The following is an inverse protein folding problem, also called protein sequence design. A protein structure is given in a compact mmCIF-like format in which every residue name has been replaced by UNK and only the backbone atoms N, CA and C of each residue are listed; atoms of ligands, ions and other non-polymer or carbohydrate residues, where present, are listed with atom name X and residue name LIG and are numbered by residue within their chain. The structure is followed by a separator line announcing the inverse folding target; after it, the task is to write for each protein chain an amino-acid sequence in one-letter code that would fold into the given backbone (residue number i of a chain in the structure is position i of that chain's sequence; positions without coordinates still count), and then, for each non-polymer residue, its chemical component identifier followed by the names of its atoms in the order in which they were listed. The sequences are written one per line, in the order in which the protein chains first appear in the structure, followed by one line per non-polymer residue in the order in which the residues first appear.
data_IF_860366259959
#
_entry.id   IF_860366259959
#
_cell.length_a   1.000
_cell.length_b   1.000
_cell.length_c   1.000
_cell.angle_alpha   90.00
_cell.angle_beta   90.00
_cell.angle_gamma   90.00
#
_symmetry.space_group_name_H-M   'P 1'
#
loop_
_entity.id
_entity.type
_entity.pdbx_description
1 polymer ?
#
# COMPACT_ATOMS: atom_id res chain seq x y z
N UNK A 1 -13.71 -0.40 9.67
CA UNK A 1 -13.13 0.17 8.31
C UNK A 1 -13.46 -1.00 7.84
N UNK A 2 -13.11 -2.41 7.57
CA UNK A 2 -13.34 -3.52 6.37
C UNK A 2 -14.89 -3.42 6.08
N UNK A 3 -15.75 -3.05 7.12
CA UNK A 3 -17.22 -3.49 6.97
C UNK A 3 -17.66 -1.80 6.61
N UNK A 4 -17.05 -0.49 6.52
CA UNK A 4 -17.00 0.40 6.36
C UNK A 4 -17.02 0.70 4.48
N UNK A 5 -15.72 -0.19 4.45
CA UNK A 5 -15.37 0.17 2.72
C UNK A 5 -16.13 -1.01 1.80
N UNK A 6 -16.53 -2.68 2.42
CA UNK A 6 -17.40 -3.07 1.91
C UNK A 6 -18.76 -2.18 1.74
N UNK A 7 -19.02 -1.47 2.88
CA UNK A 7 -20.16 -0.51 2.00
C UNK A 7 -19.97 0.51 1.09
N UNK A 8 -18.68 1.02 0.84
CA UNK A 8 -18.50 1.85 0.11
C UNK A 8 -18.33 1.32 -1.29
N UNK A 9 -17.55 0.31 -1.44
CA UNK A 9 -17.65 -0.78 -2.51
C UNK A 9 -19.37 -1.13 -2.99
N UNK A 10 -20.03 -1.63 -2.20
CA UNK A 10 -21.37 -1.78 -2.34
C UNK A 10 -22.25 -0.29 -2.95
N UNK A 11 -22.23 0.68 -2.56
CA UNK A 11 -22.49 1.95 -3.59
C UNK A 11 -21.46 2.51 -4.96
N UNK A 12 -21.24 1.60 -5.55
CA UNK A 12 -20.40 2.23 -6.74
C UNK A 12 -21.50 1.97 -7.84
N UNK A 13 -21.96 2.45 -8.25
CA UNK A 13 -23.16 2.38 -9.46
C UNK A 13 -22.75 2.60 -10.99
N UNK A 14 -23.19 1.09 -11.20
CA UNK A 14 -22.57 0.87 -12.91
C UNK A 14 -22.94 2.01 -13.77
N UNK A 15 -24.02 2.76 -13.37
CA UNK A 15 -23.83 3.95 -14.30
C UNK A 15 -23.22 5.42 -14.50
N UNK A 16 -22.50 5.90 -12.76
CA UNK A 16 -21.48 6.72 -13.02
C UNK A 16 -20.19 6.06 -13.58
N UNK A 17 -19.84 5.15 -13.68
CA UNK A 17 -18.68 4.35 -14.27
C UNK A 17 -19.03 4.67 -15.26
N UNK A 18 -20.42 4.11 -16.15
CA UNK A 18 -20.51 4.29 -17.90
C UNK A 18 -20.29 5.91 -18.05
N UNK A 19 -20.97 6.85 -16.86
CA UNK A 19 -20.79 8.01 -17.39
C UNK A 19 -20.14 8.68 -17.96
N UNK A 20 -18.95 8.11 -16.94
CA UNK A 20 -17.17 8.63 -16.41
C UNK A 20 -16.90 8.26 -18.05
N UNK A 21 -16.88 7.04 -18.30
CA UNK A 21 -16.17 6.26 -19.27
C UNK A 21 -16.53 6.56 -20.47
N UNK A 22 -17.70 7.47 -20.90
CA UNK A 22 -17.99 7.70 -21.88
C UNK A 22 -17.37 9.40 -22.43
N UNK A 23 -17.95 10.08 -20.97
CA UNK A 23 -17.02 11.39 -21.15
C UNK A 23 -15.27 10.96 -20.94
N UNK A 24 -14.64 10.24 -20.86
CA UNK A 24 -13.08 9.78 -20.75
C UNK A 24 -13.18 9.58 -22.55
N UNK A 25 -13.94 8.28 -22.94
CA UNK A 25 -13.83 8.67 -24.68
C UNK A 25 -14.02 9.74 -25.96
N UNK A 26 -14.99 10.32 -25.03
CA UNK A 26 -15.20 11.50 -25.93
C UNK A 26 -14.03 12.65 -25.71
N UNK A 27 -13.48 12.54 -24.49
CA UNK A 27 -12.53 13.80 -24.49
C UNK A 27 -11.20 13.71 -24.76
N UNK A 28 -10.87 11.95 -25.02
CA UNK A 28 -9.64 11.24 -25.93
C UNK A 28 -9.73 11.65 -27.31
N UNK A 29 -11.14 11.56 -28.08
CA UNK A 29 -11.32 11.90 -29.10
C UNK A 29 -11.07 13.36 -29.68
N UNK A 30 -11.42 14.05 -28.98
CA UNK A 30 -11.23 15.05 -28.55
C UNK A 30 -10.06 15.84 -28.82
N UNK A 31 -9.14 15.09 -27.88
CA UNK A 31 -7.61 15.55 -27.98
C UNK A 31 -6.89 14.72 -29.14
N UNK A 32 -7.23 14.16 -29.74
CA UNK A 32 -6.80 13.16 -30.83
C UNK A 32 -7.04 14.09 -32.54
N UNK A 33 -8.09 14.29 -32.47
CA UNK A 33 -8.74 15.62 -33.00
C UNK A 33 -7.48 16.72 -33.30
N UNK A 34 -7.54 16.82 -31.72
CA UNK A 34 -6.53 18.34 -31.89
C UNK A 34 -4.95 18.30 -31.94
N UNK A 35 -4.22 16.89 -31.49
CA UNK A 35 -3.06 16.72 -31.83
C UNK A 35 -2.65 16.47 -33.26
N UNK A 36 -3.83 16.04 -34.55
CA UNK A 36 -3.39 15.52 -35.48
C UNK A 36 -2.82 14.13 -35.95
N UNK A 37 -3.07 13.23 -34.43
CA UNK A 37 -2.40 12.08 -34.52
C UNK A 37 -3.72 10.69 -34.95
N UNK A 38 -3.62 11.45 -36.27
CA UNK A 38 -4.65 10.03 -37.36
C UNK A 38 -6.07 10.47 -37.06
N UNK A 39 -6.44 9.95 -38.23
CA UNK A 39 -8.42 10.07 -38.50
C UNK A 39 -8.76 8.33 -38.43
N UNK A 40 -7.23 7.37 -37.93
CA UNK A 40 -7.42 6.21 -38.29
C UNK A 40 -7.28 5.64 -36.52
N UNK A 41 -7.29 6.58 -35.59
CA UNK A 41 -7.36 6.01 -34.14
C UNK A 41 -8.61 6.53 -33.80
N UNK A 42 -9.80 5.46 -33.49
CA UNK A 42 -11.00 5.94 -32.87
C UNK A 42 -10.98 5.26 -31.85
N UNK A 43 -11.21 5.65 -30.48
CA UNK A 43 -11.78 5.36 -28.94
C UNK A 43 -13.32 5.12 -29.58
N UNK A 44 -13.75 3.85 -29.42
CA UNK A 44 -14.78 3.24 -30.04
C UNK A 44 -15.95 3.52 -27.91
N UNK A 45 -17.01 4.08 -27.99
CA UNK A 45 -18.03 4.72 -26.95
C UNK A 45 -19.31 3.64 -26.92
N UNK A 46 -19.26 2.89 -27.40
CA UNK A 46 -20.47 1.69 -27.45
C UNK A 46 -20.09 0.36 -27.41
N UNK A 47 -20.41 -0.46 -26.42
CA UNK A 47 -20.28 -1.95 -26.23
C UNK A 47 -20.58 -2.72 -27.91
N UNK A 48 -19.83 -3.44 -28.05
CA UNK A 48 -19.64 -4.26 -29.51
C UNK A 48 -21.13 -5.64 -29.40
N UNK A 49 -21.56 -5.17 -30.39
CA UNK A 49 -23.19 -6.28 -30.59
C UNK A 49 -22.71 -7.78 -30.81
N UNK A 50 -22.51 -8.44 -30.25
CA UNK A 50 -22.40 -9.95 -30.16
C UNK A 50 -23.36 -10.60 -30.68
N UNK A 51 -23.40 -11.32 -32.12
CA UNK A 51 -24.65 -12.09 -32.65
C UNK A 51 -25.11 -13.05 -32.15
N UNK A 52 -26.02 -13.29 -31.77
CA UNK A 52 -26.42 -14.43 -31.16
C UNK A 52 -26.95 -15.23 -31.71
N UNK A 53 -25.89 -16.98 -31.58
CA UNK A 53 -26.47 -18.09 -32.50
C UNK A 53 -27.07 -18.96 -31.51
N UNK A 54 -28.29 -18.93 -32.72
CA UNK A 54 -29.52 -19.99 -31.88
C UNK A 54 -29.56 -21.41 -32.81
N UNK A 55 -29.33 -22.55 -31.67
CA UNK A 55 -30.10 -23.40 -32.30
C UNK A 55 -31.77 -23.85 -32.58
N UNK A 56 -32.28 -24.33 -33.47
CA UNK A 56 -33.40 -24.77 -33.68
C UNK A 56 -34.24 -25.82 -32.49
N UNK A 57 -35.05 -25.35 -32.39
CA UNK A 57 -35.53 -26.45 -30.93
C UNK A 57 -36.91 -27.30 -31.38
N UNK A 58 -36.91 -28.56 -30.72
CA UNK A 58 -37.55 -29.50 -30.58
C UNK A 58 -39.04 -28.90 -29.75
N UNK A 59 -40.49 -29.66 -29.88
CA UNK A 59 -41.54 -29.24 -29.90
C UNK A 59 -41.75 -29.77 -28.04
N UNK A 60 -40.90 -30.29 -27.74
CA UNK A 60 -41.11 -30.52 -26.08
C UNK A 60 -39.45 -30.48 -25.66
N UNK A 61 -38.79 -29.36 -25.96
CA UNK A 61 -37.43 -29.05 -25.46
C UNK A 61 -37.76 -28.21 -23.95
N UNK A 62 -37.30 -28.13 -22.79
CA UNK A 62 -37.37 -27.55 -21.84
C UNK A 62 -36.43 -25.94 -21.99
N UNK A 63 -36.74 -24.91 -22.01
CA UNK A 63 -35.81 -23.61 -22.15
C UNK A 63 -35.09 -23.55 -21.24
N UNK A 64 -33.62 -23.41 -22.10
CA UNK A 64 -32.24 -23.16 -21.27
C UNK A 64 -32.33 -21.81 -21.03
N UNK A 65 -31.71 -21.82 -19.78
CA UNK A 65 -31.41 -19.81 -19.60
C UNK A 65 -31.01 -18.92 -20.42
N UNK A 66 -31.67 -18.30 -20.85
CA UNK A 66 -31.25 -16.71 -21.86
C UNK A 66 -30.26 -15.99 -21.22
N UNK A 67 -29.30 -15.58 -21.66
CA UNK A 67 -28.49 -14.73 -21.39
C UNK A 67 -28.96 -13.24 -21.90
N UNK A 68 -28.87 -12.22 -20.70
CA UNK A 68 -29.03 -10.94 -21.06
C UNK A 68 -28.73 -10.71 -22.60
N UNK A 69 -29.61 -10.24 -23.56
CA UNK A 69 -29.30 -9.80 -25.22
C UNK A 69 -28.60 -8.30 -25.01
N UNK A 70 -28.92 -7.65 -24.30
CA UNK A 70 -28.05 -6.19 -24.45
C UNK A 70 -26.95 -6.10 -24.00
N UNK A 71 -25.46 -5.52 -24.64
CA UNK A 71 -24.33 -5.50 -24.56
C UNK A 71 -24.07 -4.66 -23.21
N UNK A 72 -24.91 -3.71 -23.12
CA UNK A 72 -24.59 -2.89 -21.40
C UNK A 72 -25.27 -3.51 -20.50
N UNK A 73 -26.48 -4.69 -20.27
CA UNK A 73 -27.31 -5.05 -18.94
C UNK A 73 -25.80 -6.29 -18.90
N UNK A 74 -25.63 -6.98 -20.03
CA UNK A 74 -25.01 -8.48 -20.32
C UNK A 74 -23.33 -7.78 -19.48
N UNK A 75 -22.88 -6.82 -19.94
CA UNK A 75 -21.46 -6.51 -19.29
C UNK A 75 -21.58 -5.91 -17.53
N UNK A 76 -22.59 -5.29 -17.22
CA UNK A 76 -22.95 -5.21 -15.81
C UNK A 76 -23.25 -6.40 -15.59
N UNK A 77 -23.35 -6.98 -15.51
CA UNK A 77 -23.98 -8.84 -14.90
C UNK A 77 -22.09 -9.90 -14.81
N UNK A 78 -21.81 -9.78 -16.23
CA UNK A 78 -20.59 -10.51 -16.05
C UNK A 78 -19.71 -10.08 -15.89
N UNK A 79 -19.35 -8.63 -16.20
CA UNK A 79 -18.03 -8.32 -16.03
C UNK A 79 -18.17 -6.86 -14.40
N UNK A 80 -19.18 -6.42 -14.21
CA UNK A 80 -18.95 -5.16 -13.28
C UNK A 80 -19.61 -5.82 -12.05
N UNK A 81 -20.57 -6.80 -12.03
CA UNK A 81 -20.84 -7.35 -10.79
C UNK A 81 -19.82 -8.48 -10.13
N UNK A 82 -19.59 -9.05 -11.42
CA UNK A 82 -18.87 -10.15 -10.41
C UNK A 82 -17.39 -9.62 -10.18
N UNK A 83 -16.75 -8.74 -10.65
CA UNK A 83 -15.57 -7.80 -10.02
C UNK A 83 -16.05 -7.65 -8.58
N UNK A 84 -17.02 -6.74 -8.57
CA UNK A 84 -17.70 -6.43 -6.90
C UNK A 84 -17.56 -7.31 -6.04
N UNK A 85 -18.31 -8.52 -6.39
CA UNK A 85 -18.18 -9.98 -5.25
C UNK A 85 -16.97 -10.38 -5.36
N UNK A 86 -15.67 -10.66 -6.49
CA UNK A 86 -14.58 -10.92 -5.95
C UNK A 86 -14.18 -10.09 -5.54
N UNK A 87 -14.21 -8.83 -5.19
CA UNK A 87 -13.52 -7.64 -4.10
C UNK A 87 -14.52 -8.09 -2.84
N UNK A 88 -15.92 -8.08 -3.02
CA UNK A 88 -16.24 -8.44 -1.43
C UNK A 88 -15.51 -9.78 -1.23
N UNK A 89 -15.54 -10.64 -1.94
CA UNK A 89 -14.83 -11.71 -1.38
C UNK A 89 -13.70 -11.99 -0.71
N UNK A 90 -12.92 -11.10 -1.70
CA UNK A 90 -11.27 -11.33 -1.39
C UNK A 90 -10.99 -10.42 -0.45
N UNK A 91 -11.89 -9.60 -0.01
CA UNK A 91 -11.53 -8.67 1.40
C UNK A 91 -12.25 -9.24 2.35
N UNK A 92 -13.68 -9.82 2.50
CA UNK A 92 -13.62 -10.45 3.65
C UNK A 92 -12.94 -12.06 3.99
N UNK A 93 -12.35 -12.50 3.17
CA UNK A 93 -11.21 -13.76 3.23
C UNK A 93 -10.33 -13.15 3.82
N UNK A 94 -9.09 -12.20 3.60
CA UNK A 94 -8.49 -11.82 3.77
C UNK A 94 -8.46 -11.05 5.11
N UNK A 95 -9.80 -10.04 5.63
CA UNK A 95 -9.46 -9.55 7.25
C UNK A 95 -10.69 -10.29 8.16
N UNK A 96 -11.47 -11.50 7.52
CA UNK A 96 -12.36 -12.12 8.67
C UNK A 96 -11.75 -12.67 9.72
N UNK A 97 -10.25 -12.98 9.52
CA UNK A 97 -9.88 -13.87 10.54
C UNK A 97 -9.02 -12.85 11.48
N UNK A 98 -8.46 -12.04 11.25
CA UNK A 98 -8.14 -10.89 12.33
C UNK A 98 -8.85 -9.39 12.42
N UNK A 99 -10.16 -10.09 12.39
CA UNK A 99 -10.71 -9.07 12.32
C UNK A 99 -10.96 -7.92 13.70
N UNK A 100 -10.83 -8.52 14.76
CA UNK A 100 -10.78 -7.81 16.13
C UNK A 100 -8.98 -6.97 16.22
N UNK A 101 -7.82 -7.96 16.04
CA UNK A 101 -6.98 -7.24 15.71
C UNK A 101 -7.20 -5.60 15.08
N UNK A 102 -7.81 -5.65 14.06
CA UNK A 102 -7.59 -4.87 12.87
C UNK A 102 -8.84 -3.39 13.43
N UNK A 103 -9.78 -3.66 14.10
CA UNK A 103 -10.54 -3.24 14.83
C UNK A 103 -9.70 -2.23 15.62
N UNK A 104 -8.90 -2.89 16.50
CA UNK A 104 -7.97 -2.59 17.94
C UNK A 104 -7.17 -1.20 17.09
N UNK A 105 -6.77 -1.38 16.02
CA UNK A 105 -5.70 -0.82 15.55
C UNK A 105 -6.18 0.41 14.80
N UNK A 106 -7.50 0.51 14.83
CA UNK A 106 -8.48 1.78 14.06
C UNK A 106 -8.00 3.04 15.17
N UNK A 107 -8.33 2.35 16.47
CA UNK A 107 -8.06 3.30 17.67
C UNK A 107 -6.63 3.66 17.93
N UNK A 108 -5.59 3.38 17.34
CA UNK A 108 -4.53 4.25 17.76
C UNK A 108 -3.96 5.06 16.55
N UNK A 109 -5.12 5.51 15.26
CA UNK A 109 -5.16 6.16 14.42
C UNK A 109 -5.59 7.39 14.71
N UNK A 110 -4.47 8.89 14.29
CA UNK A 110 -5.31 10.00 15.44
C UNK A 110 -6.59 10.05 14.46
N UNK A 111 -7.06 10.12 13.64
CA UNK A 111 -8.53 9.98 12.90
C UNK A 111 -9.57 10.13 13.74
N UNK A 112 -9.47 8.84 14.44
CA UNK A 112 -10.00 8.62 15.96
C UNK A 112 -10.09 9.27 17.16
N UNK A 113 -9.33 9.72 17.45
CA UNK A 113 -8.33 10.47 18.53
C UNK A 113 -9.83 11.71 19.19
N UNK A 114 -10.30 12.01 18.24
CA UNK A 114 -12.15 12.42 18.81
C UNK A 114 -12.41 11.77 19.35
N UNK A 115 -13.00 10.89 18.55
CA UNK A 115 -13.64 9.86 19.22
C UNK A 115 -13.71 8.94 20.78
N UNK A 116 -11.88 8.97 20.64
CA UNK A 116 -11.30 8.39 22.03
C UNK A 116 -11.65 9.11 23.03
N UNK A 117 -11.43 10.48 22.88
CA UNK A 117 -11.41 11.76 23.69
C UNK A 117 -12.89 11.61 23.93
N UNK A 118 -13.90 11.75 23.27
CA UNK A 118 -15.37 11.72 23.76
C UNK A 118 -15.88 9.88 24.02
N UNK A 119 -14.85 9.42 24.90
CA UNK A 119 -15.22 8.07 25.22
C UNK A 119 -16.07 6.74 24.87
N UNK A 120 -16.10 6.94 23.76
CA UNK A 120 -16.81 6.39 22.73
C UNK A 120 -16.51 5.18 22.50
N UNK A 121 -15.77 4.46 23.34
CA UNK A 121 -14.57 3.22 23.03
C UNK A 121 -15.38 2.29 23.57
N UNK A 122 -15.55 1.62 22.54
CA UNK A 122 -16.46 0.01 23.37
C UNK A 122 -15.60 -0.82 24.18
N UNK A 123 -16.27 -1.28 25.29
CA UNK A 123 -15.59 -1.96 26.34
C UNK A 123 -14.90 -3.95 26.01
N UNK A 124 -14.96 -3.47 24.63
CA UNK A 124 -14.49 -4.65 23.84
C UNK A 124 -12.81 -4.43 22.90
N UNK A 125 -12.87 -2.81 23.05
CA UNK A 125 -11.54 -2.15 22.48
C UNK A 125 -10.05 -2.92 22.86
N UNK A 126 -9.41 -2.60 22.27
CA UNK A 126 -8.01 -3.27 22.80
C UNK A 126 -7.64 -4.29 23.16
N UNK A 127 -8.52 -5.24 23.47
CA UNK A 127 -8.14 -6.06 24.40
C UNK A 127 -7.20 -7.64 23.90
N UNK A 128 -7.54 -7.71 22.21
CA UNK A 128 -6.84 -8.40 21.34
C UNK A 128 -5.26 -7.74 21.36
N UNK A 129 -5.10 -6.47 21.26
CA UNK A 129 -3.95 -5.87 21.32
C UNK A 129 -2.98 -6.16 22.17
N UNK A 130 -3.89 -6.09 23.99
CA UNK A 130 -3.73 -5.77 25.30
C UNK A 130 -3.06 -7.46 25.43
N UNK A 131 -3.98 -8.38 24.44
CA UNK A 131 -2.96 -9.84 25.03
C UNK A 131 -1.83 -10.16 24.35
N UNK A 132 -2.03 -9.49 23.11
CA UNK A 132 -0.59 -9.65 22.09
C UNK A 132 0.39 -8.90 22.14
N UNK A 133 0.47 -7.89 22.76
CA UNK A 133 1.42 -6.85 23.35
C UNK A 133 1.52 -7.48 24.75
N UNK A 134 1.52 -8.43 25.61
CA UNK A 134 1.64 -8.50 27.27
C UNK A 134 1.41 -7.24 27.92
N UNK A 135 0.47 -6.10 27.24
CA UNK A 135 0.05 -5.00 28.22
C UNK A 135 -0.96 -5.22 28.95
N UNK A 136 -1.07 -4.04 30.07
CA UNK A 136 -2.35 -4.46 31.13
C UNK A 136 -3.07 -3.13 29.83
N UNK A 137 -4.62 -3.69 29.72
CA UNK A 137 -5.45 -2.99 29.33
C UNK A 137 -5.85 -1.44 29.43
N UNK A 138 -6.25 -1.62 30.99
CA UNK A 138 -6.56 -0.35 31.76
C UNK A 138 -5.79 0.84 31.66
N UNK A 139 -4.20 0.33 31.64
CA UNK A 139 -3.04 1.59 31.65
C UNK A 139 -2.84 2.25 29.72
N UNK A 140 -3.11 1.13 29.50
CA UNK A 140 -3.12 1.77 27.86
C UNK A 140 -4.21 2.15 27.48
N UNK A 141 -5.82 1.75 27.98
CA UNK A 141 -6.85 2.57 27.96
C UNK A 141 -6.68 4.07 28.32
N UNK A 142 -6.02 4.19 29.09
CA UNK A 142 -5.91 5.45 30.15
C UNK A 142 -4.92 5.91 29.49
N UNK A 143 -3.77 6.11 28.92
CA UNK A 143 -2.69 6.39 28.42
C UNK A 143 -2.95 6.87 27.23
N UNK A 144 -3.76 6.24 26.31
CA UNK A 144 -4.55 6.01 24.89
C UNK A 144 -4.95 7.98 25.02
N UNK A 145 -6.43 7.45 26.26
CA UNK A 145 -7.12 8.71 26.30
C UNK A 145 -6.17 10.18 26.78
N UNK A 146 -5.30 10.12 27.39
CA UNK A 146 -4.50 10.77 27.88
C UNK A 146 -3.78 11.65 26.42
N UNK A 147 -2.69 10.86 26.10
CA UNK A 147 -2.43 10.99 24.14
C UNK A 147 -3.47 11.63 23.30
N UNK A 148 -4.07 11.52 23.05
CA UNK A 148 -5.39 11.91 22.52
C UNK A 148 -5.61 13.13 22.55
N UNK A 149 -5.71 13.97 24.01
CA UNK A 149 -6.04 14.96 24.50
C UNK A 149 -5.09 15.83 24.15
N UNK A 150 -4.02 15.32 24.49
CA UNK A 150 -2.45 16.11 24.38
C UNK A 150 -2.27 16.29 23.08
N UNK A 151 -2.49 15.46 22.18
CA UNK A 151 -2.28 15.05 20.49
C UNK A 151 -2.16 16.81 19.30
N UNK A 152 -3.54 17.16 19.97
CA UNK A 152 -4.07 18.58 19.03
C UNK A 152 -2.64 19.10 19.24
N UNK A 153 -2.60 19.59 20.97
CA UNK A 153 -1.57 20.72 21.31
C UNK A 153 -0.33 20.29 21.01
N UNK A 154 0.17 19.03 20.46
CA UNK A 154 1.61 18.51 20.29
C UNK A 154 1.69 18.95 18.81
N UNK A 155 1.09 18.42 17.89
CA UNK A 155 0.98 18.37 16.55
C UNK A 155 1.07 20.02 15.56
N UNK A 156 -0.15 21.32 16.41
CA UNK A 156 0.09 22.02 15.88
C UNK A 156 1.54 22.75 16.10
N UNK A 157 2.37 23.11 17.79
CA UNK A 157 3.91 23.02 17.32
C UNK A 157 4.84 22.63 16.66
N UNK A 158 4.65 21.78 15.91
CA UNK A 158 5.48 21.05 14.99
C UNK A 158 5.48 21.14 13.44
N UNK A 159 4.00 21.34 13.23
CA UNK A 159 3.98 21.76 12.09
C UNK A 159 3.49 23.29 11.61
N UNK A 160 4.11 24.72 12.76
CA UNK A 160 4.15 25.79 12.44
C UNK A 160 5.78 26.22 12.92
N UNK A 161 6.94 25.67 13.46
CA UNK A 161 7.71 25.97 14.14
C UNK A 161 8.88 26.11 12.81
N UNK A 162 8.83 25.76 11.63
CA UNK A 162 9.44 26.27 10.56
C UNK A 162 9.05 26.94 9.39
N UNK A 163 7.82 27.83 9.30
CA UNK A 163 7.06 29.00 8.24
C UNK A 163 7.76 30.30 8.67
N UNK A 164 8.15 30.39 10.22
CA UNK A 164 8.30 31.68 10.68
C UNK A 164 9.63 32.37 10.88
N UNK A 165 10.69 31.34 10.63
CA UNK A 165 11.94 31.70 10.89
C UNK A 165 13.08 32.40 9.57
N UNK A 166 12.51 31.66 8.59
CA UNK A 166 13.47 32.10 7.12
C UNK A 166 11.69 33.01 5.72
N UNK A 167 11.42 33.85 6.70
CA UNK A 167 11.01 34.98 5.77
C UNK A 167 11.43 36.17 5.81
N UNK A 168 12.64 36.38 5.66
CA UNK A 168 13.32 37.70 4.82
C UNK A 168 14.01 37.16 4.07
N UNK A 169 13.16 37.70 2.71
CA UNK A 169 13.53 38.41 1.95
C UNK A 169 15.07 38.56 1.05
N UNK A 170 14.36 37.90 -0.12
CA UNK A 170 15.92 38.30 -1.16
C UNK A 170 17.11 37.28 -2.02
N UNK A 171 16.86 36.75 -3.04
CA UNK A 171 17.36 36.35 -3.96
C UNK A 171 18.89 35.42 -3.70
N UNK A 172 19.18 34.35 -4.47
CA UNK A 172 19.99 33.19 -4.58
C UNK A 172 20.33 32.08 -3.73
N UNK A 173 20.04 31.11 -4.64
CA UNK A 173 21.02 29.92 -4.12
C UNK A 173 21.86 29.55 -2.91
N UNK A 174 21.37 28.05 -2.49
CA UNK A 174 22.12 27.26 -1.77
C UNK A 174 22.49 27.28 -0.59
N UNK A 175 22.54 26.18 0.15
CA UNK A 175 22.58 26.35 1.92
C UNK A 175 21.01 26.42 2.65
N UNK A 176 20.69 25.38 3.12
CA UNK A 176 20.27 24.97 4.54
C UNK A 176 20.43 23.49 4.75
N UNK A 177 21.72 22.61 4.65
CA UNK A 177 21.65 21.48 5.13
C UNK A 177 20.96 21.56 6.61
N UNK A 178 20.35 20.45 7.03
CA UNK A 178 19.87 19.94 8.16
C UNK A 178 20.66 20.32 9.60
N UNK A 179 20.15 20.52 10.75
CA UNK A 179 21.05 19.98 12.00
C UNK A 179 19.31 19.11 13.13
N UNK A 180 19.57 18.27 12.80
CA UNK A 180 18.97 17.23 13.91
C UNK A 180 19.81 15.62 13.37
N UNK A 181 20.95 15.51 13.97
CA UNK A 181 21.42 14.24 14.28
C UNK A 181 20.31 13.03 14.76
N UNK A 182 20.11 12.49 14.10
CA UNK A 182 19.60 10.86 14.95
C UNK A 182 20.40 9.80 13.28
N UNK A 183 21.41 9.70 13.67
CA UNK A 183 22.32 8.46 12.95
C UNK A 183 21.70 7.07 13.07
N UNK A 184 20.76 6.63 13.96
CA UNK A 184 21.00 5.06 14.88
C UNK A 184 19.58 5.13 14.91
N UNK A 185 18.43 5.13 14.36
CA UNK A 185 17.34 4.20 14.06
C UNK A 185 16.73 4.66 12.54
N UNK A 186 17.92 4.58 11.16
CA UNK A 186 17.21 4.19 10.23
C UNK A 186 16.34 2.83 10.14
N UNK A 187 15.39 2.94 10.21
CA UNK A 187 14.55 1.73 10.01
C UNK A 187 14.16 2.15 8.45
N UNK A 188 15.06 1.95 7.75
CA UNK A 188 14.66 1.97 6.38
C UNK A 188 13.61 0.73 5.70
N UNK A 189 12.53 1.49 6.14
CA UNK A 189 11.25 0.79 5.49
C UNK A 189 11.22 1.24 3.99
N UNK A 190 12.10 0.91 3.00
CA UNK A 190 11.63 1.47 1.78
C UNK A 190 10.55 0.40 1.27
N UNK A 191 9.58 1.76 0.83
CA UNK A 191 8.41 1.49 -0.04
C UNK A 191 9.02 1.79 -1.54
N UNK A 192 9.63 0.82 -1.99
CA UNK A 192 10.29 0.86 -3.39
C UNK A 192 8.97 1.02 -4.09
N UNK A 193 9.31 2.28 -4.81
CA UNK A 193 8.90 2.34 -6.26
C UNK A 193 10.05 3.21 -6.92
N UNK A 194 10.52 2.02 -8.04
CA UNK A 194 11.24 2.74 -9.08
C UNK A 194 11.93 3.88 -9.01
N UNK A 195 12.94 3.93 -8.63
CA UNK A 195 14.40 4.71 -9.00
C UNK A 195 14.73 4.82 -10.27
N UNK A 196 14.87 5.09 -11.37
CA UNK A 196 15.27 5.59 -12.53
C UNK A 196 15.49 7.33 -11.77
N UNK A 197 17.30 7.05 -12.17
CA UNK A 197 18.29 8.20 -12.42
C UNK A 197 17.07 9.50 -11.94
N UNK A 198 16.55 9.61 -10.55
CA UNK A 198 16.93 11.09 -10.12
C UNK A 198 16.64 11.27 -9.17
N UNK A 199 17.02 12.97 -8.76
CA UNK A 199 17.44 13.44 -7.33
C UNK A 199 16.82 13.09 -5.99
N UNK A 200 17.51 12.66 -5.01
CA UNK A 200 17.00 12.71 -3.72
C UNK A 200 15.37 13.35 -2.85
N UNK A 201 14.49 13.42 -4.02
CA UNK A 201 13.39 13.94 -3.10
C UNK A 201 12.94 13.22 -2.28
N UNK A 202 13.73 12.89 -0.63
CA UNK A 202 12.63 12.33 0.51
C UNK A 202 11.62 13.20 0.71
N UNK A 203 10.52 13.58 -0.17
CA UNK A 203 9.14 14.25 0.27
C UNK A 203 8.13 13.17 -0.16
N UNK A 204 8.22 11.83 0.67
CA UNK A 204 6.81 11.47 0.72
C UNK A 204 6.01 11.97 2.00
N UNK A 205 5.11 13.07 0.89
CA UNK A 205 4.21 13.72 2.05
C UNK A 205 3.44 13.02 2.40
N UNK A 206 3.76 12.59 3.98
CA UNK A 206 3.50 11.85 5.05
C UNK A 206 2.24 12.83 5.69
N UNK A 207 0.87 12.52 5.21
CA UNK A 207 -0.18 13.56 5.89
C UNK A 207 -0.42 13.36 6.99
N UNK A 208 0.46 14.04 7.77
CA UNK A 208 1.05 13.97 9.52
C UNK A 208 -0.45 13.79 10.18
N UNK A 209 -1.68 13.78 9.52
CA UNK A 209 -3.15 14.07 10.31
C UNK A 209 -3.81 12.52 10.39
N UNK A 210 -2.60 11.62 9.91
CA UNK A 210 -3.69 10.01 9.76
C UNK A 210 -2.48 9.19 9.47
N UNK A 211 -0.99 9.58 9.69
CA UNK A 211 0.10 8.31 9.79
C UNK A 211 0.64 7.56 10.99
N UNK A 212 0.12 6.47 11.50
CA UNK A 212 0.50 5.61 12.61
C UNK A 212 2.08 5.55 12.76
N UNK A 213 2.93 5.64 11.91
CA UNK A 213 4.20 6.08 12.06
C UNK A 213 5.05 7.50 12.28
N UNK A 214 3.87 8.31 11.69
CA UNK A 214 4.32 9.57 12.60
C UNK A 214 3.92 9.51 13.81
N UNK A 215 2.87 9.31 14.10
CA UNK A 215 2.23 9.58 15.52
C UNK A 215 3.64 8.54 16.98
N UNK A 216 3.81 7.25 16.20
CA UNK A 216 4.78 6.55 16.65
C UNK A 216 6.61 7.37 16.59
N UNK A 217 7.09 7.92 15.64
CA UNK A 217 8.00 8.91 15.99
C UNK A 217 7.44 10.03 17.18
N UNK A 218 6.51 10.50 17.11
CA UNK A 218 6.36 11.23 18.37
C UNK A 218 6.45 11.03 19.56
N UNK A 219 6.12 9.98 19.95
CA UNK A 219 5.70 9.35 20.94
C UNK A 219 7.05 8.73 21.42
N UNK A 220 7.60 8.10 20.22
CA UNK A 220 9.53 7.77 20.82
C UNK A 220 10.16 9.03 21.60
N UNK A 221 9.84 10.27 20.28
CA UNK A 221 10.25 11.44 20.84
C UNK A 221 9.93 11.84 22.10
N UNK A 222 8.89 11.65 22.33
CA UNK A 222 8.17 12.19 24.29
C UNK A 222 8.93 11.28 24.90
N UNK A 223 8.54 9.98 24.66
CA UNK A 223 8.96 8.70 25.57
C UNK A 223 11.37 8.74 25.90
N UNK A 224 11.58 9.68 25.30
CA UNK A 224 13.01 9.56 25.50
C UNK A 224 13.10 10.95 26.81
N UNK A 225 12.15 11.37 27.21
CA UNK A 225 11.97 12.34 27.82
C UNK A 225 11.43 11.88 29.21
N UNK A 226 10.06 11.15 29.08
CA UNK A 226 9.19 11.08 30.08
C UNK A 226 8.76 9.04 29.59
N UNK A 227 8.53 8.62 30.83
CA UNK A 227 8.02 7.15 30.53
C UNK A 227 7.00 7.44 30.64
N UNK A 228 5.62 8.23 30.37
CA UNK A 228 4.62 8.23 30.70
C UNK A 228 3.62 7.42 29.93
N UNK A 229 4.15 6.76 28.39
CA UNK A 229 3.51 6.67 26.93
C UNK A 229 4.41 5.63 27.33
N UNK A 230 4.75 4.18 27.67
CA UNK A 230 5.81 3.32 27.13
C UNK A 230 5.20 2.03 26.54
N UNK A 231 3.92 2.04 27.73
CA UNK A 231 2.57 0.78 27.37
C UNK A 231 2.21 1.18 25.57
N UNK A 232 1.74 2.45 25.40
CA UNK A 232 1.10 2.67 24.42
C UNK A 232 2.78 2.66 23.15
N UNK A 233 3.58 3.28 23.39
CA UNK A 233 4.76 3.16 22.34
C UNK A 233 5.18 1.39 21.82
N UNK A 234 4.88 0.63 23.23
CA UNK A 234 5.33 -0.96 23.03
C UNK A 234 3.90 -1.53 21.89
N UNK A 235 2.75 -1.02 22.35
CA UNK A 235 1.84 -1.65 21.75
C UNK A 235 1.53 -0.75 20.68
N UNK A 236 2.36 0.04 19.82
CA UNK A 236 2.62 0.53 18.52
C UNK A 236 3.21 0.39 17.50
N UNK A 237 4.34 -0.09 18.39
CA UNK A 237 5.71 -1.00 17.59
C UNK A 237 5.33 -1.96 17.45
N UNK A 238 4.88 -3.01 18.31
CA UNK A 238 4.26 -4.20 18.31
C UNK A 238 3.35 -3.93 16.70
N UNK A 239 2.28 -2.92 16.77
CA UNK A 239 1.27 -3.34 15.60
C UNK A 239 1.93 -2.83 14.32
N UNK A 240 3.29 -2.34 14.25
CA UNK A 240 4.07 -1.84 13.06
C UNK A 240 4.92 -2.98 12.63
N UNK A 241 4.71 -3.46 13.24
CA UNK A 241 5.66 -5.22 12.91
C UNK A 241 4.27 -5.84 12.65
N UNK A 242 3.57 -5.78 12.94
CA UNK A 242 2.25 -6.60 12.26
C UNK A 242 2.24 -6.21 10.30
N UNK A 243 2.32 -7.61 9.92
CA UNK A 243 1.97 -7.38 8.38
C UNK A 243 0.35 -7.43 8.21
N UNK A 244 -0.42 -6.85 7.89
CA UNK A 244 -2.10 -6.69 8.22
C UNK A 244 -2.16 -6.40 6.47
N UNK A 245 -1.24 -5.97 5.49
CA UNK A 245 -1.43 -5.89 4.25
C UNK A 245 0.07 -5.79 3.40
N UNK A 246 0.62 -6.56 3.50
CA UNK A 246 2.00 -6.46 2.94
C UNK A 246 1.78 -6.87 1.53
N UNK A 247 1.67 -6.11 0.91
CA UNK A 247 2.33 -5.77 -0.67
C UNK A 247 3.16 -6.29 -0.76
N UNK A 248 4.19 -5.82 0.12
CA UNK A 248 5.64 -6.16 -0.35
C UNK A 248 5.74 -7.86 -0.33
N UNK A 249 5.05 -9.17 0.43
CA UNK A 249 5.27 -9.84 0.37
C UNK A 249 4.69 -10.78 -0.83
N UNK A 250 3.02 -10.28 -1.06
CA UNK A 250 2.67 -10.58 -2.54
C UNK A 250 3.82 -9.89 -4.11
N UNK A 251 4.22 -9.24 -3.69
CA UNK A 251 5.24 -8.77 -4.83
C UNK A 251 6.25 -9.64 -4.85
N UNK A 252 7.23 -10.21 -3.75
CA UNK A 252 8.37 -11.12 -3.14
C UNK A 252 7.74 -12.87 -4.31
N UNK A 253 6.18 -12.89 -3.91
CA UNK A 253 5.73 -14.54 -4.69
C UNK A 253 5.83 -14.32 -6.16
N UNK A 254 5.44 -12.78 -6.66
CA UNK A 254 5.11 -12.96 -7.73
C UNK A 254 6.57 -12.82 -8.54
N UNK A 255 7.92 -12.47 -8.03
CA UNK A 255 8.96 -12.71 -8.29
C UNK A 255 9.34 -14.34 -8.47
N UNK A 256 8.94 -14.44 -7.30
CA UNK A 256 9.16 -16.47 -6.79
C UNK A 256 8.78 -16.71 -8.02
N UNK A 257 7.31 -16.54 -8.52
CA UNK A 257 6.86 -17.18 -9.36
C UNK A 257 7.13 -16.86 -10.97
N UNK A 258 7.90 -15.89 -10.84
CA UNK A 258 8.51 -15.39 -12.68
C UNK A 258 9.96 -16.30 -12.74
N UNK A 259 10.06 -16.69 -11.52
CA UNK A 259 11.55 -17.58 -10.94
C UNK A 259 11.53 -18.98 -11.76
N UNK A 260 10.51 -19.06 -10.92
CA UNK A 260 10.27 -20.79 -11.22
C UNK A 260 9.71 -20.51 -13.12
N UNK A 261 9.02 -20.16 -13.56
CA UNK A 261 8.41 -20.25 -14.62
C UNK A 261 9.67 -20.22 -15.34
N UNK A 262 10.17 -19.12 -15.59
CA UNK A 262 10.86 -19.06 -16.35
C UNK A 262 12.36 -20.21 -16.33
N UNK A 263 12.75 -20.78 -15.15
CA UNK A 263 13.66 -21.93 -14.98
C UNK A 263 13.43 -23.24 -15.16
N UNK A 264 11.77 -23.52 -15.51
CA UNK A 264 10.92 -24.80 -15.47
C UNK A 264 11.53 -25.65 -14.34
N UNK A 265 11.44 -25.77 -12.86
CA UNK A 265 11.28 -26.26 -11.85
C UNK A 265 12.27 -27.44 -11.65
N UNK A 266 13.53 -27.09 -12.16
CA UNK A 266 14.81 -28.26 -11.78
C UNK A 266 15.36 -27.51 -11.05
N UNK A 267 15.34 -26.36 -10.28
CA UNK A 267 15.89 -25.60 -9.01
C UNK A 267 15.87 -26.35 -7.72
N UNK A 268 17.27 -26.38 -6.68
CA UNK A 268 16.82 -26.80 -5.37
C UNK A 268 16.91 -25.68 -4.64
N UNK A 269 16.57 -25.97 -3.34
CA UNK A 269 15.57 -25.12 -2.52
C UNK A 269 16.45 -24.03 -2.03
N UNK A 270 17.93 -24.64 -2.22
CA UNK A 270 19.12 -23.46 -1.83
C UNK A 270 19.31 -22.30 -2.73
N UNK A 271 19.32 -23.14 -4.08
CA UNK A 271 19.06 -22.16 -5.10
C UNK A 271 18.14 -21.53 -5.42
N UNK A 272 17.19 -21.66 -4.60
CA UNK A 272 15.86 -20.74 -4.93
C UNK A 272 15.86 -19.87 -3.98
N UNK A 273 16.18 -19.75 -2.50
CA UNK A 273 16.39 -19.14 -1.88
C UNK A 273 17.30 -18.18 -1.89
N UNK A 274 18.95 -18.27 -2.59
CA UNK A 274 19.76 -17.36 -3.02
C UNK A 274 19.13 -16.44 -4.08
N UNK A 275 18.30 -16.91 -5.13
CA UNK A 275 17.59 -16.13 -5.99
C UNK A 275 16.34 -15.14 -5.33
N UNK A 276 15.61 -15.46 -4.42
CA UNK A 276 14.87 -14.87 -3.71
C UNK A 276 15.80 -13.67 -3.41
N UNK A 277 16.52 -13.96 -2.36
CA UNK A 277 17.26 -13.00 -1.65
C UNK A 277 17.63 -11.95 -2.68
N UNK A 278 18.61 -12.27 -3.54
CA UNK A 278 19.04 -11.50 -4.84
C UNK A 278 17.84 -10.61 -5.57
N UNK A 279 16.55 -11.18 -5.75
CA UNK A 279 15.67 -10.37 -6.07
C UNK A 279 14.84 -9.36 -5.36
N UNK A 280 14.85 -9.88 -3.95
CA UNK A 280 14.76 -8.99 -2.76
C UNK A 280 16.03 -7.63 -2.96
N UNK A 281 17.19 -8.14 -2.77
CA UNK A 281 18.24 -7.01 -2.47
C UNK A 281 19.10 -6.17 -3.60
N UNK A 282 18.10 -6.57 -4.88
CA UNK A 282 18.38 -5.57 -5.96
C UNK A 282 19.06 -4.45 -6.13
N UNK A 283 18.59 -3.99 -5.54
CA UNK A 283 19.53 -2.40 -5.20
C UNK A 283 20.39 -2.63 -4.51
N UNK A 284 20.95 -3.44 -3.57
CA UNK A 284 22.24 -3.72 -3.24
C UNK A 284 23.09 -4.48 -4.17
N UNK A 285 22.83 -5.08 -5.11
CA UNK A 285 23.51 -5.56 -6.20
C UNK A 285 23.42 -4.62 -7.06
N UNK A 286 23.05 -4.21 -7.57
CA UNK A 286 23.16 -3.18 -8.19
C UNK A 286 24.34 -1.79 -7.99
N UNK A 287 24.44 -1.69 -7.04
CA UNK A 287 25.89 -1.30 -6.58
C UNK A 287 26.71 -1.79 -6.24
N UNK A 288 27.06 -3.09 -6.29
CA UNK A 288 28.08 -3.91 -6.64
C UNK A 288 28.46 -3.77 -8.23
N UNK A 289 30.25 -3.73 -7.94
CA UNK A 289 30.81 -3.92 -9.17
C UNK A 289 30.97 -4.89 -9.82
N UNK A 290 31.16 -4.96 -11.28
CA UNK A 290 31.67 -6.34 -11.78
C UNK A 290 32.75 -6.37 -11.24
N UNK A 291 33.53 -5.69 -11.27
CA UNK A 291 35.39 -6.05 -11.17
C UNK A 291 35.33 -6.58 -9.65
N UNK A 292 35.08 -5.64 -8.52
CA UNK A 292 34.75 -6.50 -7.30
C UNK A 292 34.23 -8.22 -7.43
N UNK A 293 33.44 -8.23 -8.38
CA UNK A 293 32.95 -9.64 -8.11
C UNK A 293 34.09 -10.85 -8.51
N UNK A 294 35.36 -9.94 -9.52
CA UNK A 294 35.80 -10.77 -10.92
C UNK A 294 36.76 -10.82 -9.54
N UNK A 295 37.40 -9.93 -8.87
CA UNK A 295 38.27 -9.70 -8.03
C UNK A 295 38.48 -10.67 -6.62
N UNK A 296 36.97 -11.09 -6.31
CA UNK A 296 36.86 -11.73 -5.27
C UNK A 296 36.50 -13.40 -5.42
N UNK A 297 35.82 -13.82 -7.40
CA UNK A 297 36.06 -14.65 -7.80
C UNK A 297 38.16 -15.40 -8.08
N UNK A 298 38.39 -14.38 -8.67
CA UNK A 298 40.09 -14.65 -8.97
C UNK A 298 40.98 -14.81 -7.21
N UNK A 299 40.44 -14.66 -5.97
CA UNK A 299 40.95 -14.99 -4.70
C UNK A 299 40.34 -16.39 -4.85
N UNK A 300 39.47 -16.67 -5.06
CA UNK A 300 38.77 -17.89 -4.62
C UNK A 300 39.57 -19.30 -5.05
N UNK A 301 40.38 -19.27 -6.30
CA UNK A 301 40.87 -20.17 -6.86
C UNK A 301 42.41 -19.69 -7.90
N UNK A 302 43.45 -20.58 -7.29
CA UNK A 302 44.89 -20.11 -7.85
C UNK A 302 44.69 -20.57 -9.57
N UNK A 303 43.75 -21.47 -9.86
CA UNK A 303 43.79 -21.70 -11.71
C UNK A 303 43.02 -20.32 -11.77
N UNK A 304 41.63 -20.13 -11.39
CA UNK A 304 40.95 -18.73 -11.58
C UNK A 304 41.52 -17.52 -11.74
N UNK A 305 43.05 -17.59 -10.74
CA UNK A 305 43.88 -16.21 -11.17
C UNK A 305 44.10 -16.30 -12.04
N UNK A 306 44.60 -17.40 -12.50
CA UNK A 306 45.44 -17.21 -14.29
C UNK A 306 44.74 -16.90 -15.09
N UNK A 307 43.36 -17.28 -14.82
CA UNK A 307 42.37 -16.73 -16.13
C UNK A 307 42.03 -15.97 -16.16
N UNK A 308 41.61 -14.92 -14.79
CA UNK A 308 41.06 -14.04 -15.02
C UNK A 308 41.90 -12.81 -14.79
N UNK A 309 43.21 -12.86 -14.67
CA UNK A 309 44.32 -11.67 -14.63
C UNK A 309 44.33 -11.13 -16.24
#
# INVERSE_FOLDING_TARGET
MVEKCIVEISRLNFEDIFKASKGFALKMNGSFIKTKISEEITVEDDFPETRIRRKKRMFDEMCNDEAPTDPKLKFKIEVFQSILDQLQTSLNDRFSNNKCIIADMQYLLPKYYNDVKNKLIPESALNQLSILSSVNRSKLIDELEHFATIYSQLVEPLCKKNSHMYNTSDEDHDFIQNYIDYEDLNLEWDCEISKTKFERNTNIVHNRDNCLLCVYKLLHSLNLHLPTYSNLCATIEYVLTLSISQVNCERVFSKLKIIKNRLRASISNDHLEAFILMSVEKEILDQISLEDIIEYLKSSSSLLSKLLS
#
